data_IF_551328611044
#
_entry.id   IF_551328611044
#
_cell.length_a   1.000
_cell.length_b   1.000
_cell.length_c   1.000
_cell.angle_alpha   90.00
_cell.angle_beta   90.00
_cell.angle_gamma   90.00
#
_symmetry.space_group_name_H-M   'P 1'
#
loop_
_entity.id
_entity.type
_entity.pdbx_description
1 polymer ?
#
# COMPACT_ATOMS: atom_id res chain seq x y z
N UNK A 1 9.88 1.99 11.39
CA UNK A 1 9.51 1.62 9.84
C UNK A 1 9.61 2.28 8.79
N UNK A 2 9.11 2.19 7.85
CA UNK A 2 9.17 3.19 6.72
C UNK A 2 7.65 2.97 5.89
N UNK A 3 6.91 4.02 6.50
CA UNK A 3 5.43 3.53 5.30
C UNK A 3 5.57 4.05 3.60
N UNK A 4 5.14 3.28 2.82
CA UNK A 4 4.94 3.72 1.37
C UNK A 4 4.08 4.53 0.95
N UNK A 5 3.63 5.22 0.81
CA UNK A 5 2.02 5.84 0.39
C UNK A 5 1.80 6.30 -1.06
N UNK A 6 1.43 5.52 -2.22
CA UNK A 6 1.54 5.99 -3.43
C UNK A 6 -0.16 5.69 -4.21
N UNK A 7 -0.13 6.15 -5.21
CA UNK A 7 -1.30 5.87 -5.88
C UNK A 7 -1.76 4.85 -7.18
N UNK A 8 -2.27 3.68 -7.11
CA UNK A 8 -2.09 2.82 -8.11
C UNK A 8 -1.70 3.38 -9.45
N UNK A 9 -1.14 3.02 -10.60
CA UNK A 9 -1.17 3.01 -12.06
C UNK A 9 -1.14 1.38 -12.38
N UNK A 10 -2.66 1.26 -12.52
CA UNK A 10 -2.51 -0.28 -13.67
C UNK A 10 -2.20 -1.48 -13.02
N UNK A 11 -3.07 -1.63 -11.37
CA UNK A 11 -2.14 -2.87 -10.21
C UNK A 11 -0.81 -2.36 -10.15
N UNK A 12 0.43 -1.48 -10.21
CA UNK A 12 1.53 -1.56 -9.98
C UNK A 12 1.78 -0.10 -9.49
N UNK A 13 2.59 0.69 -8.65
CA UNK A 13 2.65 1.87 -8.15
C UNK A 13 3.02 2.82 -9.24
N UNK A 14 3.07 4.00 -8.91
CA UNK A 14 3.27 5.01 -9.80
C UNK A 14 4.41 5.24 -10.48
N UNK A 15 5.02 5.66 -11.43
CA UNK A 15 6.35 6.21 -12.15
C UNK A 15 6.92 6.59 -10.97
N UNK A 16 6.77 7.54 -10.09
CA UNK A 16 7.35 8.16 -9.54
C UNK A 16 7.83 7.66 -8.02
N UNK A 17 6.94 6.52 -7.55
CA UNK A 17 7.62 5.31 -6.30
C UNK A 17 8.38 4.18 -7.39
N UNK A 18 8.43 4.12 -8.73
CA UNK A 18 9.23 3.64 -8.82
C UNK A 18 10.60 4.23 -9.30
N UNK A 19 10.89 5.65 -9.41
CA UNK A 19 11.90 6.00 -9.59
C UNK A 19 12.23 6.23 -8.61
N UNK A 20 12.11 6.50 -7.75
CA UNK A 20 12.66 6.56 -5.80
C UNK A 20 13.45 4.96 -5.65
N UNK A 21 12.67 4.77 -6.08
CA UNK A 21 13.46 2.70 -5.94
C UNK A 21 14.34 2.27 -6.79
N UNK A 22 14.63 3.10 -8.02
CA UNK A 22 15.46 2.63 -8.85
C UNK A 22 16.72 3.87 -8.54
N UNK A 23 16.63 4.91 -8.01
CA UNK A 23 17.70 5.60 -7.05
C UNK A 23 18.14 5.15 -5.90
N UNK A 24 17.86 4.26 -5.25
CA UNK A 24 18.43 3.70 -3.95
C UNK A 24 19.28 2.41 -4.72
N UNK A 25 20.21 2.31 -5.21
CA UNK A 25 20.65 0.79 -5.85
C UNK A 25 22.07 0.99 -4.78
N UNK A 26 22.65 2.25 -4.42
CA UNK A 26 23.58 2.22 -3.34
C UNK A 26 23.19 1.52 -1.92
N UNK A 27 21.64 1.94 -1.71
CA UNK A 27 21.12 1.10 -0.21
C UNK A 27 20.99 0.08 -0.86
N UNK A 28 20.96 -0.94 -1.70
CA UNK A 28 20.49 -1.94 -2.05
C UNK A 28 22.22 -2.41 -2.22
N UNK A 29 22.99 -1.86 -2.80
CA UNK A 29 24.45 -2.97 -2.40
C UNK A 29 24.81 -2.67 -0.82
N UNK A 30 24.17 -1.73 0.08
CA UNK A 30 25.01 -1.68 1.42
C UNK A 30 23.69 -2.65 2.33
N UNK A 31 23.00 -2.99 1.77
CA UNK A 31 22.08 -3.56 2.68
C UNK A 31 21.22 -2.98 3.53
N UNK A 32 21.35 -1.37 3.54
CA UNK A 32 21.25 -0.75 4.49
C UNK A 32 19.64 -0.26 4.98
N UNK A 33 18.79 -1.04 4.42
CA UNK A 33 17.46 -1.40 4.45
C UNK A 33 17.08 -2.29 5.28
N UNK A 34 18.39 -3.44 5.23
CA UNK A 34 17.65 -5.09 5.46
C UNK A 34 16.97 -4.86 6.88
N UNK A 35 15.95 -5.75 7.27
CA UNK A 35 15.90 -5.88 8.37
C UNK A 35 14.65 -4.53 8.60
N UNK A 36 14.84 -3.97 8.16
CA UNK A 36 13.76 -2.65 8.66
C UNK A 36 12.29 -2.39 7.96
N UNK A 37 11.35 -2.64 8.94
CA UNK A 37 9.72 -2.86 8.82
C UNK A 37 9.34 -1.87 8.28
N UNK A 38 8.86 -1.89 6.78
CA UNK A 38 7.97 -1.60 5.68
C UNK A 38 6.74 -2.01 5.73
N UNK A 39 6.02 -0.72 5.52
CA UNK A 39 4.58 -1.03 5.31
C UNK A 39 3.66 0.15 3.94
N UNK A 40 2.56 -0.55 3.37
CA UNK A 40 2.25 0.09 1.95
C UNK A 40 1.37 0.86 2.71
N UNK A 41 0.59 1.75 2.18
CA UNK A 41 -0.75 2.59 2.04
C UNK A 41 -0.76 3.03 0.47
N UNK A 42 -2.25 3.05 0.02
CA UNK A 42 -2.32 3.37 -1.69
C UNK A 42 -3.54 3.90 -1.67
N UNK A 43 -4.00 4.52 -2.89
CA UNK A 43 -5.29 4.92 -3.27
C UNK A 43 -5.57 4.29 -4.52
N UNK A 44 -6.43 3.81 -5.41
CA UNK A 44 -7.39 3.50 -6.96
C UNK A 44 -8.31 4.29 -6.85
N UNK A 45 -8.46 4.17 -8.39
CA UNK A 45 -9.93 5.00 -8.57
C UNK A 45 -11.36 3.76 -8.82
N UNK A 46 -11.18 2.90 -8.82
CA UNK A 46 -12.08 1.78 -8.48
C UNK A 46 -11.65 0.94 -7.79
N UNK A 47 -13.22 0.15 -7.17
CA UNK A 47 -12.91 -0.94 -6.56
C UNK A 47 -12.47 -1.89 -6.92
N UNK A 48 -12.41 -3.07 -8.04
CA UNK A 48 -11.15 -3.75 -8.66
C UNK A 48 -9.80 -3.20 -9.22
N UNK A 49 -9.87 -1.87 -9.23
CA UNK A 49 -8.53 -0.83 -9.57
C UNK A 49 -7.38 -0.84 -9.12
N UNK A 50 -7.10 -2.39 -8.86
CA UNK A 50 -5.73 -2.90 -8.25
C UNK A 50 -5.63 -2.38 -6.52
N UNK A 51 -6.63 -2.94 -5.73
CA UNK A 51 -6.36 -2.82 -4.32
C UNK A 51 -5.81 -3.79 -3.73
N UNK A 52 -5.33 -4.85 -4.61
CA UNK A 52 -4.51 -5.66 -3.94
C UNK A 52 -3.05 -5.81 -4.62
N UNK A 53 -3.08 -5.68 -6.16
CA UNK A 53 -2.19 -6.20 -6.90
C UNK A 53 -1.17 -5.01 -6.87
N UNK A 54 -1.25 -3.62 -6.37
CA UNK A 54 -0.52 -2.58 -6.28
C UNK A 54 0.12 -2.53 -4.88
N UNK A 55 -0.69 -3.13 -3.98
CA UNK A 55 0.51 -3.40 -2.61
C UNK A 55 1.15 -4.57 -3.03
N UNK A 56 0.31 -5.85 -3.56
CA UNK A 56 1.21 -6.86 -4.03
C UNK A 56 2.23 -6.68 -4.84
N UNK A 57 2.37 -6.44 -5.83
CA UNK A 57 3.29 -5.70 -6.31
C UNK A 57 4.03 -4.94 -6.21
N UNK A 58 4.09 -4.04 -5.02
CA UNK A 58 5.14 -3.31 -4.65
C UNK A 58 5.93 -3.89 -3.67
N UNK A 59 5.11 -5.24 -3.02
CA UNK A 59 6.09 -6.12 -2.07
C UNK A 59 7.75 -6.56 -2.76
N UNK A 60 7.56 -6.74 -3.96
CA UNK A 60 8.93 -7.43 -4.95
C UNK A 60 10.04 -6.48 -4.47
N UNK A 61 9.41 -4.28 -4.30
CA UNK A 61 10.88 -3.96 -4.11
C UNK A 61 10.97 -4.11 -2.53
N UNK A 62 10.40 -4.14 -1.66
CA UNK A 62 10.72 -4.39 -0.02
C UNK A 62 11.48 -5.38 0.48
N UNK A 63 11.10 -6.72 -0.95
CA UNK A 63 12.14 -7.99 -0.26
C UNK A 63 13.49 -7.99 -1.59
N UNK A 64 13.66 -7.07 -2.47
CA UNK A 64 14.56 -7.18 -2.75
C UNK A 64 15.75 -6.23 -2.04
N UNK A 65 15.60 -5.01 -1.07
CA UNK A 65 15.99 -4.70 -0.22
C UNK A 65 16.13 -4.96 1.05
N UNK A 66 15.68 -6.60 1.22
CA UNK A 66 15.77 -7.20 2.66
C UNK A 66 15.06 -6.52 3.88
N UNK A 67 14.04 -5.53 3.14
CA UNK A 67 12.94 -5.12 4.22
C UNK A 67 11.68 -6.13 4.76
N UNK A 68 11.21 -5.89 6.23
CA UNK A 68 10.23 -6.59 6.63
C UNK A 68 9.19 -6.11 6.10
N UNK A 69 8.50 -6.72 5.24
CA UNK A 69 6.72 -6.58 4.62
C UNK A 69 6.04 -6.59 5.85
N UNK A 70 5.18 -5.66 6.61
CA UNK A 70 4.36 -5.84 8.03
C UNK A 70 3.10 -5.24 6.90
N UNK A 71 2.01 -6.34 6.63
CA UNK A 71 0.83 -5.98 6.37
C UNK A 71 -0.18 -5.40 7.51
N UNK A 72 -1.59 -4.99 7.10
CA UNK A 72 -2.71 -5.15 8.40
C UNK A 72 -2.77 -6.39 8.95
N UNK A 73 -2.73 -7.02 7.44
CA UNK A 73 -3.82 -8.90 7.61
C UNK A 73 -5.08 -8.28 7.88
N UNK A 74 -5.51 -9.23 8.97
CA UNK A 74 -7.21 -9.35 9.16
C UNK A 74 -7.04 -8.69 10.79
N UNK A 75 -6.05 -7.97 11.24
CA UNK A 75 -6.00 -7.32 12.59
C UNK A 75 -7.00 -6.00 12.72
N UNK A 76 -7.50 -5.63 11.91
CA UNK A 76 -8.43 -4.27 11.80
C UNK A 76 -9.38 -5.46 12.34
N UNK A 77 -9.96 -6.58 11.98
CA UNK A 77 -11.00 -7.45 13.26
C UNK A 77 -12.23 -6.99 12.25
N UNK A 78 -13.31 -6.90 13.21
CA UNK A 78 -14.50 -6.69 12.20
C UNK A 78 -15.09 -6.03 11.29
N UNK A 79 -14.46 -5.07 11.28
CA UNK A 79 -14.81 -3.88 10.40
C UNK A 79 -13.66 -4.36 9.07
N UNK A 80 -12.71 -5.00 8.91
CA UNK A 80 -12.71 -6.09 7.66
C UNK A 80 -12.85 -7.24 6.80
N UNK A 81 -14.42 -7.34 7.19
CA UNK A 81 -15.88 -8.04 6.90
C UNK A 81 -16.95 -7.20 6.38
N UNK A 82 -16.74 -6.03 6.81
CA UNK A 82 -18.00 -4.58 6.27
C UNK A 82 -18.52 -5.32 4.79
N UNK A 83 -19.55 -5.20 4.47
CA UNK A 83 -20.16 -5.71 3.30
C UNK A 83 -21.32 -4.16 2.87
N UNK A 84 -21.52 -3.68 3.40
CA UNK A 84 -22.77 -2.54 3.57
C UNK A 84 -22.18 -1.50 2.64
N UNK A 85 -21.04 -0.56 2.74
CA UNK A 85 -20.41 -0.01 2.10
C UNK A 85 -18.97 -0.06 1.41
N UNK A 86 -18.81 0.75 0.36
CA UNK A 86 -17.77 0.07 -0.17
C UNK A 86 -16.49 0.74 0.10
N UNK A 87 -15.27 0.28 0.25
CA UNK A 87 -14.66 0.27 1.15
C UNK A 87 -13.03 -0.24 0.47
N UNK A 88 -11.73 1.26 0.48
CA UNK A 88 -11.07 0.62 0.28
C UNK A 88 -9.81 -0.16 1.01
N UNK A 89 -8.66 -1.06 0.56
CA UNK A 89 -7.69 -1.36 1.38
C UNK A 89 -8.33 -2.55 1.51
N UNK A 90 -6.87 -3.76 1.45
CA UNK A 90 -7.25 -5.22 1.77
C UNK A 90 -5.90 -5.45 2.84
N UNK A 91 -6.17 -6.83 3.05
CA UNK A 91 -4.89 -7.31 3.93
C UNK A 91 -3.39 -7.17 3.96
N UNK A 92 -3.02 -6.71 2.72
CA UNK A 92 -1.99 -6.33 2.29
C UNK A 92 -1.66 -5.01 2.64
N UNK A 93 -2.57 -3.78 3.43
CA UNK A 93 -2.50 -2.62 3.70
C UNK A 93 -3.35 -2.01 3.25
N UNK A 94 -3.82 -0.83 4.38
CA UNK A 94 -4.68 0.15 4.27
C UNK A 94 -4.91 0.99 2.56
N UNK A 95 -6.04 1.29 2.14
CA UNK A 95 -6.39 1.57 0.97
C UNK A 95 -7.24 2.80 1.24
N UNK A 96 -7.60 3.75 0.02
CA UNK A 96 -8.76 3.97 -0.13
C UNK A 96 -9.27 4.25 -1.44
N UNK A 97 -10.52 4.79 -1.84
CA UNK A 97 -11.01 4.69 -3.25
C UNK A 97 -10.77 6.17 -3.76
N UNK A 98 -10.56 7.08 -4.88
CA UNK A 98 -10.33 8.20 -5.29
C UNK A 98 -11.78 8.46 -6.14
N UNK A 99 -12.54 7.65 -7.09
CA UNK A 99 -13.15 7.76 -7.72
C UNK A 99 -12.93 8.34 -9.35
N UNK A 100 -13.41 9.64 -9.91
CA UNK A 100 -13.14 10.59 -10.38
C UNK A 100 -11.82 11.42 -9.94
N UNK A 101 -11.50 11.34 -8.78
CA UNK A 101 -10.83 12.16 -7.99
C UNK A 101 -11.61 13.09 -7.13
N UNK A 102 -13.00 12.85 -7.07
CA UNK A 102 -13.43 13.93 -6.49
C UNK A 102 -14.08 12.74 -4.91
N UNK A 103 -14.02 11.70 -4.82
CA UNK A 103 -14.47 11.35 -3.52
C UNK A 103 -13.01 11.09 -2.67
N UNK A 104 -13.74 11.69 -1.35
CA UNK A 104 -12.64 11.35 -0.49
C UNK A 104 -12.64 10.14 0.39
N UNK A 105 -11.46 9.97 1.30
CA UNK A 105 -11.55 8.62 2.17
C UNK A 105 -12.38 8.73 3.03
N UNK A 106 -13.01 7.67 3.32
CA UNK A 106 -13.98 7.73 4.40
C UNK A 106 -13.81 7.46 5.97
N UNK A 107 -14.33 7.30 7.02
CA UNK A 107 -13.97 7.59 8.11
C UNK A 107 -13.59 6.22 8.21
N UNK A 108 -14.33 4.90 7.69
CA UNK A 108 -13.69 3.60 8.01
C UNK A 108 -12.31 3.26 6.95
N UNK A 109 -11.75 3.79 6.10
CA UNK A 109 -10.67 4.18 5.31
C UNK A 109 -9.83 4.94 6.38
N UNK A 110 -9.95 5.95 6.72
CA UNK A 110 -9.25 6.57 7.64
C UNK A 110 -8.69 5.91 9.15
N UNK A 111 -10.28 5.14 9.32
CA UNK A 111 -9.87 4.13 10.59
C UNK A 111 -8.51 3.26 10.58
N UNK A 112 -8.91 2.30 9.21
CA UNK A 112 -8.30 1.59 8.95
C UNK A 112 -6.49 1.69 8.42
N UNK A 113 -6.37 3.05 7.95
CA UNK A 113 -5.00 3.72 7.83
C UNK A 113 -4.56 3.78 9.41
N UNK A 114 -5.05 4.25 10.14
CA UNK A 114 -4.48 4.43 11.47
C UNK A 114 -4.13 3.30 12.19
N UNK A 115 -5.09 2.31 12.58
CA UNK A 115 -4.72 0.94 12.75
C UNK A 115 -3.82 0.34 12.46
#
# INVERSE_FOLDING_TARGET
GILFGFPTRFGMMASQMKAFFDATGGLWREQSLAGKPAGVFFSTGTQGGGQETTPLTAVTQLTHHGMVFVPVGYTFGAKMFDMEKVQGGSPYGAGTFAGDGSRWPSEMELEHAFH
#
